data_IF_486759190574
#
_entry.id   IF_486759190574
#
_cell.length_a   1.000
_cell.length_b   1.000
_cell.length_c   1.000
_cell.angle_alpha   90.00
_cell.angle_beta   90.00
_cell.angle_gamma   90.00
#
_symmetry.space_group_name_H-M   'P 1'
#
loop_
_entity.id
_entity.type
_entity.pdbx_description
1 polymer ?
#
# COMPACT_ATOMS: atom_id res chain seq x y z
N UNK A 1 12.88 -9.65 -5.53
CA UNK A 1 12.00 -9.74 -4.40
C UNK A 1 11.11 -11.34 -4.42
N UNK A 2 11.17 -11.46 -3.12
CA UNK A 2 10.72 -12.72 -3.29
C UNK A 2 9.11 -12.90 -2.56
N UNK A 3 8.69 -11.88 -2.76
CA UNK A 3 7.21 -11.38 -2.26
C UNK A 3 6.23 -12.21 -3.58
N UNK A 4 5.59 -13.32 -3.49
CA UNK A 4 4.67 -13.76 -4.60
C UNK A 4 3.51 -12.79 -5.03
N UNK A 5 3.49 -11.76 -3.90
CA UNK A 5 2.24 -10.77 -4.10
C UNK A 5 2.55 -9.27 -5.22
N UNK A 6 3.74 -9.20 -4.99
CA UNK A 6 4.53 -8.68 -6.65
C UNK A 6 4.04 -9.51 -7.49
N UNK A 7 4.26 -10.31 -7.74
CA UNK A 7 4.25 -11.22 -9.11
C UNK A 7 2.98 -11.12 -9.65
N UNK A 8 2.02 -11.34 -8.54
CA UNK A 8 0.45 -11.29 -9.23
C UNK A 8 -0.05 -9.53 -9.01
N UNK A 9 0.40 -8.77 -8.35
CA UNK A 9 -0.03 -7.78 -8.16
C UNK A 9 0.19 -6.56 -9.37
N UNK A 10 1.57 -7.25 -9.42
CA UNK A 10 2.48 -5.97 -10.49
C UNK A 10 3.38 -6.97 -11.09
N UNK A 11 3.25 -7.66 -11.89
CA UNK A 11 4.17 -8.58 -12.62
C UNK A 11 4.92 -7.18 -13.89
N UNK A 12 4.75 -6.55 -14.00
CA UNK A 12 5.27 -5.62 -14.82
C UNK A 12 6.36 -4.62 -13.89
N UNK A 13 6.24 -4.53 -12.61
CA UNK A 13 6.86 -4.11 -11.87
C UNK A 13 7.45 -4.49 -10.82
N UNK A 14 7.73 -5.82 -10.55
CA UNK A 14 8.28 -6.92 -9.83
C UNK A 14 9.62 -6.65 -9.24
N UNK A 15 10.42 -5.33 -9.30
CA UNK A 15 11.51 -5.33 -9.24
C UNK A 15 11.85 -3.58 -8.11
N UNK A 16 11.69 -3.87 -7.46
CA UNK A 16 11.19 -2.40 -6.16
C UNK A 16 12.48 -1.48 -6.53
N UNK A 17 13.83 -2.20 -7.02
CA UNK A 17 15.05 -1.14 -7.08
C UNK A 17 14.83 -0.14 -8.39
N UNK A 18 14.11 -0.86 -9.38
CA UNK A 18 13.95 -0.14 -10.47
C UNK A 18 12.62 0.76 -10.48
N UNK A 19 11.94 0.52 -9.40
CA UNK A 19 11.05 1.40 -9.37
C UNK A 19 11.19 2.78 -8.34
N UNK A 20 12.04 2.30 -7.34
CA UNK A 20 13.12 3.51 -6.94
C UNK A 20 13.64 4.24 -7.36
N UNK A 21 14.61 3.39 -8.62
CA UNK A 21 15.59 4.40 -9.11
C UNK A 21 14.30 5.35 -10.20
N UNK A 22 13.70 4.90 -10.59
CA UNK A 22 12.50 5.45 -11.69
C UNK A 22 12.16 6.62 -11.09
N UNK A 23 11.02 6.51 -10.02
CA UNK A 23 10.70 7.34 -8.71
C UNK A 23 11.56 8.69 -8.65
N UNK A 24 12.75 8.16 -8.20
CA UNK A 24 13.71 8.93 -7.93
C UNK A 24 14.06 10.03 -8.58
N UNK A 25 14.09 9.60 -10.11
CA UNK A 25 14.67 10.70 -10.87
C UNK A 25 13.31 11.33 -11.58
N UNK A 26 12.50 11.25 -11.54
CA UNK A 26 11.36 12.00 -11.91
C UNK A 26 11.18 12.90 -10.53
N UNK A 27 11.64 12.98 -9.22
CA UNK A 27 10.93 13.54 -8.39
C UNK A 27 11.75 15.56 -8.82
N UNK A 28 11.39 16.15 -8.70
CA UNK A 28 11.84 17.59 -8.09
C UNK A 28 13.46 17.53 -7.55
N UNK A 29 14.44 18.39 -7.52
CA UNK A 29 15.55 18.10 -6.58
C UNK A 29 15.56 18.87 -5.10
N UNK A 30 14.28 19.12 -4.42
CA UNK A 30 13.85 19.67 -3.47
C UNK A 30 13.07 18.79 -2.65
N UNK A 31 12.85 17.31 -3.29
CA UNK A 31 12.01 16.34 -3.15
C UNK A 31 12.48 15.29 -2.72
N UNK A 32 12.93 14.38 -1.45
CA UNK A 32 13.35 13.35 -1.17
C UNK A 32 12.51 11.95 -1.04
N UNK A 33 12.98 11.17 -1.65
CA UNK A 33 12.06 9.94 -1.56
C UNK A 33 13.12 9.24 -0.36
N UNK A 34 11.82 8.99 0.54
CA UNK A 34 12.39 8.31 1.68
C UNK A 34 11.31 6.52 1.65
N UNK A 35 12.52 5.80 1.90
CA UNK A 35 12.43 4.42 1.47
C UNK A 35 12.27 3.33 2.47
N UNK A 36 11.16 2.84 2.98
CA UNK A 36 10.98 2.04 3.92
C UNK A 36 10.73 0.71 3.75
N UNK A 37 11.33 -0.04 4.12
CA UNK A 37 11.52 -1.78 3.88
C UNK A 37 10.62 -2.30 5.45
N UNK A 38 9.63 -3.21 4.74
CA UNK A 38 8.68 -3.89 5.30
C UNK A 38 9.39 -4.90 6.52
N UNK A 39 9.49 -4.47 7.95
CA UNK A 39 9.76 -5.45 8.26
C UNK A 39 10.04 -6.57 8.70
N UNK A 40 8.96 -7.27 8.20
CA UNK A 40 8.91 -8.85 7.61
C UNK A 40 10.02 -9.42 6.61
N UNK A 41 10.52 -8.53 5.92
CA UNK A 41 11.36 -8.71 4.60
C UNK A 41 13.06 -7.83 5.11
N UNK A 42 12.99 -7.29 6.22
CA UNK A 42 14.42 -6.70 7.01
C UNK A 42 15.41 -8.13 6.63
N UNK A 43 16.39 -8.32 5.95
CA UNK A 43 17.44 -8.76 6.43
C UNK A 43 17.54 -9.92 5.09
N UNK A 44 16.64 -10.04 4.40
CA UNK A 44 16.32 -11.09 3.09
C UNK A 44 17.09 -10.28 1.70
N UNK A 45 17.12 -9.12 1.49
CA UNK A 45 18.01 -8.34 0.50
C UNK A 45 19.50 -8.42 0.59
N UNK A 46 20.26 -8.30 -0.49
CA UNK A 46 21.82 -8.40 -0.01
C UNK A 46 22.28 -6.83 0.47
N UNK A 47 23.48 -7.50 1.47
CA UNK A 47 24.29 -5.40 1.56
C UNK A 47 24.09 -4.91 0.24
N UNK A 48 24.64 -4.80 -0.80
CA UNK A 48 24.57 -4.42 -2.23
C UNK A 48 23.38 -3.95 -2.75
N UNK A 49 22.33 -4.37 -2.34
CA UNK A 49 21.32 -3.98 -2.52
C UNK A 49 20.93 -2.42 -1.83
N UNK A 50 21.19 -2.25 -0.54
CA UNK A 50 21.21 -1.32 0.31
C UNK A 50 22.17 -0.73 0.24
N UNK A 51 23.81 -1.00 -0.26
CA UNK A 51 24.60 0.55 -1.26
C UNK A 51 24.46 0.80 -2.23
N UNK A 52 23.66 0.01 -2.95
CA UNK A 52 23.12 0.59 -4.35
C UNK A 52 22.29 2.21 -4.05
N UNK A 53 20.88 1.96 -3.13
CA UNK A 53 20.00 2.75 -2.70
C UNK A 53 20.79 3.91 -2.03
N UNK A 54 21.77 3.89 -1.03
CA UNK A 54 21.98 4.82 -0.64
C UNK A 54 23.24 5.77 -1.76
N UNK A 55 23.48 5.10 -2.96
CA UNK A 55 24.33 5.78 -3.81
C UNK A 55 23.25 6.94 -4.53
N UNK A 56 22.19 7.00 -4.39
CA UNK A 56 21.10 7.61 -5.00
C UNK A 56 20.66 8.94 -4.42
N UNK A 57 21.61 10.16 -4.81
CA UNK A 57 21.31 11.46 -4.29
C UNK A 57 20.08 11.63 -3.58
N UNK A 58 19.25 11.81 -4.08
CA UNK A 58 17.80 11.85 -3.36
C UNK A 58 16.71 10.79 -2.92
N UNK A 59 17.37 9.65 -1.97
CA UNK A 59 16.82 8.73 -1.89
C UNK A 59 17.63 8.58 -0.27
N UNK A 60 16.60 8.06 0.79
CA UNK A 60 16.91 8.06 2.19
C UNK A 60 16.48 6.67 2.43
N UNK A 61 17.23 6.03 3.27
CA UNK A 61 16.01 4.84 3.98
C UNK A 61 15.81 4.89 4.98
N UNK A 62 14.52 4.78 5.53
CA UNK A 62 14.35 4.70 6.67
C UNK A 62 14.11 3.42 7.93
N UNK A 63 14.29 3.44 8.92
CA UNK A 63 14.70 2.17 9.68
C UNK A 63 13.46 1.53 10.01
N UNK A 64 13.77 -0.04 9.36
CA UNK A 64 12.37 -0.97 9.47
C UNK A 64 11.07 -0.99 10.65
N UNK A 65 11.71 -0.64 11.50
CA UNK A 65 11.24 -0.51 12.69
C UNK A 65 10.61 1.07 13.10
N UNK A 66 10.28 1.94 12.00
CA UNK A 66 9.85 3.40 12.24
C UNK A 66 8.65 3.26 11.89
N UNK A 67 7.68 3.72 13.09
CA UNK A 67 6.59 3.84 12.75
C UNK A 67 5.78 4.41 11.36
N UNK A 68 5.59 3.83 10.38
CA UNK A 68 5.24 3.71 9.05
C UNK A 68 4.16 5.27 8.66
N UNK A 69 2.87 5.19 9.96
CA UNK A 69 2.13 6.53 10.34
C UNK A 69 2.65 7.52 10.21
N UNK A 70 3.83 7.69 10.81
CA UNK A 70 4.81 8.94 10.72
C UNK A 70 4.99 9.69 9.61
N UNK A 71 5.71 8.45 9.07
CA UNK A 71 6.45 8.71 7.17
C UNK A 71 5.26 9.21 6.47
N UNK A 72 4.05 8.43 6.39
CA UNK A 72 2.99 8.95 5.75
C UNK A 72 2.13 10.18 5.76
N UNK A 73 1.64 10.51 7.09
CA UNK A 73 1.67 11.74 7.70
C UNK A 73 2.70 13.24 7.30
N UNK A 74 4.07 12.81 6.67
CA UNK A 74 4.74 13.50 6.70
C UNK A 74 5.25 13.67 5.42
N UNK A 75 4.63 13.03 4.53
CA UNK A 75 4.88 12.69 3.17
C UNK A 75 3.88 13.91 2.36
N UNK A 76 3.99 14.22 0.55
CA UNK A 76 3.50 14.20 0.52
C UNK A 76 2.65 13.51 -0.57
N UNK A 77 3.03 12.85 -1.18
CA UNK A 77 2.23 11.44 -1.42
C UNK A 77 3.26 9.85 -1.21
N UNK A 78 2.16 9.11 -1.25
CA UNK A 78 2.88 7.68 -1.30
C UNK A 78 3.31 7.01 -2.59
N UNK A 79 4.12 6.16 -2.74
CA UNK A 79 4.40 5.05 -3.25
C UNK A 79 4.49 3.87 -3.28
N UNK A 80 3.13 2.84 -4.15
CA UNK A 80 2.99 1.55 -3.24
C UNK A 80 2.98 0.58 -4.69
N UNK A 81 3.30 -0.27 -4.47
CA UNK A 81 3.36 -1.52 -5.50
C UNK A 81 2.12 -2.83 -4.92
N UNK A 82 2.20 -3.20 -3.88
CA UNK A 82 1.10 -4.09 -2.84
C UNK A 82 1.33 -3.87 -1.39
N UNK A 83 0.75 -3.97 -0.77
CA UNK A 83 0.69 -3.54 1.06
C UNK A 83 -0.56 -3.07 1.10
N UNK A 84 -0.13 -2.52 2.50
CA UNK A 84 -1.01 -2.12 2.93
C UNK A 84 -1.05 -0.45 3.01
N UNK A 85 -0.09 0.15 2.66
CA UNK A 85 1.23 1.10 3.13
C UNK A 85 -0.17 2.47 1.92
N UNK A 86 -0.48 1.56 1.03
CA UNK A 86 -1.00 2.43 0.06
C UNK A 86 -2.94 2.68 0.68
N UNK A 87 -3.06 1.57 1.80
CA UNK A 87 -4.74 2.04 2.10
C UNK A 87 -4.50 2.52 2.98
N UNK A 88 -3.33 2.33 3.92
CA UNK A 88 -3.40 3.59 5.24
C UNK A 88 -2.89 4.85 4.16
N UNK A 89 -2.31 4.80 3.34
CA UNK A 89 -2.30 6.50 2.83
C UNK A 89 -3.43 6.89 2.14
N UNK A 90 -4.33 6.48 1.72
CA UNK A 90 -5.98 7.05 1.89
C UNK A 90 -6.59 7.07 2.99
N UNK A 91 -6.14 6.27 4.22
CA UNK A 91 -6.95 6.24 4.98
C UNK A 91 -6.47 7.57 6.10
N UNK A 92 -4.99 8.21 5.87
CA UNK A 92 -4.09 9.27 6.73
C UNK A 92 -4.62 10.79 5.49
N UNK A 93 -5.40 10.61 4.57
CA UNK A 93 -5.92 11.69 4.04
C UNK A 93 -4.65 12.05 2.76
N UNK A 94 -3.62 11.28 2.13
CA UNK A 94 -2.52 11.19 1.30
C UNK A 94 -2.85 10.23 -0.09
N UNK A 95 -2.68 11.24 -0.79
CA UNK A 95 -2.68 10.88 -2.58
C UNK A 95 -1.58 9.60 -2.70
N UNK A 96 -1.85 8.68 -3.90
CA UNK A 96 -1.10 7.87 -3.92
C UNK A 96 -0.68 6.96 -5.29
N UNK A 97 0.59 7.28 -6.05
CA UNK A 97 1.24 6.75 -6.94
C UNK A 97 1.08 5.18 -6.36
N UNK A 98 0.24 4.45 -7.54
CA UNK A 98 0.33 2.91 -7.65
C UNK A 98 0.97 1.99 -8.62
N UNK A 99 1.76 1.61 -8.53
CA UNK A 99 2.46 0.51 -9.44
C UNK A 99 1.38 -0.94 -9.84
N UNK A 100 0.77 -1.36 -8.57
CA UNK A 100 0.14 -2.14 -8.59
C UNK A 100 -1.49 -2.47 -9.43
N UNK A 101 -1.31 -2.94 -10.81
CA UNK A 101 -2.12 -3.30 -11.11
C UNK A 101 -3.68 -3.75 -10.99
N UNK A 102 -3.61 -4.83 -9.70
CA UNK A 102 -4.51 -5.40 -8.83
C UNK A 102 -5.08 -5.10 -8.20
N UNK A 103 -4.65 -3.52 -7.64
CA UNK A 103 -5.13 -2.87 -5.94
C UNK A 103 -6.53 -2.63 -6.54
N UNK A 104 -7.29 -2.79 -5.26
CA UNK A 104 -8.53 -2.40 -5.01
C UNK A 104 -8.35 -0.95 -4.99
N UNK A 105 -6.98 -0.12 -4.13
CA UNK A 105 -7.82 1.22 -3.84
C UNK A 105 -7.27 1.79 -5.28
N UNK A 106 -6.81 1.38 -6.44
CA UNK A 106 -6.84 2.22 -7.82
C UNK A 106 -8.25 2.79 -8.29
N UNK A 107 -9.28 1.67 -7.70
CA UNK A 107 -10.85 2.75 -7.75
C UNK A 107 -10.88 3.93 -7.17
N UNK A 108 -10.43 4.37 -6.51
CA UNK A 108 -10.49 5.76 -5.33
C UNK A 108 -9.84 7.05 -6.19
N UNK A 109 -10.07 8.16 -5.63
CA UNK A 109 -9.76 9.35 -7.19
C UNK A 109 -8.52 10.02 -6.29
N UNK A 110 -8.22 9.66 -5.36
CA UNK A 110 -6.90 10.06 -5.01
C UNK A 110 -5.82 8.79 -4.97
N UNK A 111 -6.05 7.61 -5.45
CA UNK A 111 -5.03 6.51 -6.10
C UNK A 111 -4.59 6.80 -7.78
N UNK A 112 -3.16 7.21 -7.79
CA UNK A 112 -2.94 7.50 -9.20
C UNK A 112 -2.40 5.95 -9.55
N UNK A 113 -2.99 5.08 -10.39
CA UNK A 113 -2.53 4.20 -11.00
C UNK A 113 -1.55 4.45 -12.20
N UNK A 114 -0.57 4.47 -12.35
CA UNK A 114 0.21 4.22 -13.71
C UNK A 114 0.77 2.59 -14.40
N UNK A 115 -0.01 2.21 -15.09
CA UNK A 115 0.75 1.18 -15.81
C UNK A 115 2.15 0.96 -16.69
N UNK A 116 2.89 2.09 -17.00
CA UNK A 116 4.57 2.09 -17.50
C UNK A 116 4.67 3.34 -16.73
N UNK A 117 6.35 3.04 -17.08
CA UNK A 117 7.26 4.28 -16.30
C UNK A 117 7.14 5.46 -17.15
N UNK A 118 6.67 5.95 -18.00
CA UNK A 118 6.70 6.66 -18.69
C UNK A 118 5.41 7.66 -17.96
N UNK A 119 4.26 7.18 -17.92
CA UNK A 119 3.22 8.26 -16.91
C UNK A 119 3.65 8.54 -15.12
N UNK A 120 4.69 8.10 -15.08
CA UNK A 120 5.26 8.01 -14.03
C UNK A 120 5.54 9.89 -14.06
N UNK A 121 6.49 10.57 -14.63
CA UNK A 121 6.59 11.81 -14.49
C UNK A 121 5.62 12.72 -14.56
N UNK A 122 4.57 12.57 -15.12
CA UNK A 122 3.39 13.30 -15.65
C UNK A 122 2.50 13.37 -14.28
N UNK A 123 1.97 11.46 -13.88
CA UNK A 123 1.98 11.60 -12.50
C UNK A 123 2.07 12.17 -11.66
N UNK A 124 3.80 12.32 -11.08
CA UNK A 124 4.43 12.82 -10.18
C UNK A 124 3.96 14.43 -10.05
N UNK A 125 4.12 15.23 -11.11
CA UNK A 125 3.85 16.80 -11.33
C UNK A 125 2.52 16.69 -11.08
N UNK A 126 1.43 15.92 -10.99
CA UNK A 126 0.39 16.28 -10.49
C UNK A 126 -0.21 15.48 -9.09
N UNK A 127 0.53 14.74 -8.96
CA UNK A 127 1.17 14.83 -7.43
C UNK A 127 1.41 15.88 -6.14
N UNK A 128 2.37 16.68 -6.95
CA UNK A 128 2.71 17.31 -5.92
C UNK A 128 2.37 18.90 -6.40
N UNK A 129 1.03 19.07 -7.16
CA UNK A 129 0.24 20.18 -7.54
C UNK A 129 -0.98 19.96 -6.52
N UNK A 130 -1.42 18.86 -5.93
CA UNK A 130 -2.39 18.70 -5.19
C UNK A 130 -3.10 19.59 -4.23
N UNK A 131 -3.59 20.23 -4.33
CA UNK A 131 -4.03 20.93 -2.74
C UNK A 131 -4.82 19.87 -1.69
N UNK A 132 -3.65 20.15 -0.60
CA UNK A 132 -4.08 18.98 0.57
C UNK A 132 -5.39 19.15 1.19
N UNK A 133 -6.23 20.26 0.86
CA UNK A 133 -7.92 20.29 0.82
C UNK A 133 -8.29 19.72 -0.15
N UNK A 134 -8.49 18.89 -0.75
CA UNK A 134 -8.81 18.53 -2.25
C UNK A 134 -9.77 17.88 -1.35
N UNK A 135 -11.29 17.74 -1.77
CA UNK A 135 -12.67 17.70 -1.52
C UNK A 135 -12.48 15.59 -1.68
N UNK A 136 -11.24 15.38 -2.29
CA UNK A 136 -11.31 14.36 -3.13
C UNK A 136 -11.02 13.11 -2.04
N UNK A 137 -9.47 14.03 -0.96
CA UNK A 137 -9.33 13.17 -0.46
C UNK A 137 -9.97 12.73 0.89
N UNK A 138 -11.03 13.09 1.06
CA UNK A 138 -12.42 13.21 2.00
C UNK A 138 -12.91 12.18 1.64
N UNK A 139 -13.35 12.31 0.61
CA UNK A 139 -14.23 11.46 -0.61
C UNK A 139 -13.62 9.63 -0.94
N UNK A 140 -12.18 10.07 -0.98
CA UNK A 140 -11.78 8.51 -1.05
C UNK A 140 -11.79 7.82 0.27
N UNK A 141 -11.30 8.82 1.41
CA UNK A 141 -11.28 7.88 2.57
C UNK A 141 -12.69 7.53 2.90
N UNK A 142 -13.51 8.06 3.07
CA UNK A 142 -14.98 7.52 3.01
C UNK A 142 -15.58 6.60 2.28
N UNK A 143 -15.41 6.61 0.87
CA UNK A 143 -15.38 5.37 0.10
C UNK A 143 -15.00 4.29 0.70
N UNK A 144 -13.42 3.82 0.92
CA UNK A 144 -12.58 3.17 1.25
C UNK A 144 -13.28 2.75 2.36
N UNK A 145 -13.32 3.22 3.89
CA UNK A 145 -13.86 3.32 4.94
C UNK A 145 -15.53 2.29 4.26
N UNK A 146 -16.17 3.01 3.84
CA UNK A 146 -17.34 2.51 3.71
C UNK A 146 -17.70 0.73 2.87
N UNK A 147 -16.46 0.78 2.30
CA UNK A 147 -16.30 -0.32 1.15
C UNK A 147 -15.61 -1.39 2.15
N UNK A 148 -14.58 -1.05 3.52
CA UNK A 148 -14.56 -2.35 3.92
C UNK A 148 -15.67 -2.26 4.91
N UNK A 149 -16.46 -1.16 5.74
CA UNK A 149 -17.27 -2.30 6.58
C UNK A 149 -18.11 -2.77 6.35
N UNK A 150 -18.70 -2.53 4.94
CA UNK A 150 -19.78 -3.55 4.42
C UNK A 150 -18.96 -5.01 3.78
N UNK A 151 -18.33 -5.24 3.75
CA UNK A 151 -17.22 -6.37 3.51
C UNK A 151 -16.56 -6.95 4.81
N UNK A 152 -16.62 -6.59 5.61
CA UNK A 152 -16.00 -6.66 6.83
C UNK A 152 -17.07 -7.45 7.48
N UNK A 153 -16.75 -8.23 8.67
CA UNK A 153 -17.05 -8.51 10.22
C UNK A 153 -16.17 -8.95 11.20
N UNK A 154 -16.67 -8.45 12.30
CA UNK A 154 -16.37 -8.77 13.81
C UNK A 154 -16.29 -10.39 14.08
N UNK A 155 -14.91 -10.61 14.09
CA UNK A 155 -14.33 -11.94 14.54
C UNK A 155 -14.33 -11.42 16.33
N UNK A 156 -14.41 -12.88 17.06
CA UNK A 156 -14.64 -13.10 18.36
C UNK A 156 -13.06 -12.43 18.92
N UNK A 157 -13.01 -11.71 19.40
CA UNK A 157 -11.45 -11.37 20.10
C UNK A 157 -10.99 -13.00 20.46
N UNK A 158 -9.75 -13.31 19.75
CA UNK A 158 -9.27 -14.45 20.13
C UNK A 158 -8.62 -13.91 21.76
N UNK A 159 -8.27 -14.47 22.78
CA UNK A 159 -7.69 -13.82 23.98
C UNK A 159 -6.40 -14.90 23.86
N UNK A 160 -5.36 -14.21 24.01
CA UNK A 160 -4.13 -14.23 23.64
C UNK A 160 -2.96 -15.90 24.22
N UNK A 161 -4.12 -16.45 24.73
CA UNK A 161 -4.10 -17.42 25.37
C UNK A 161 -5.11 -18.97 24.91
N UNK A 162 -6.35 -18.59 24.50
CA UNK A 162 -6.92 -19.46 24.31
C UNK A 162 -6.73 -19.74 22.41
N UNK A 163 -5.55 -20.92 22.03
CA UNK A 163 -5.71 -21.51 21.02
C UNK A 163 -6.67 -23.18 21.13
N UNK A 164 -7.90 -22.99 21.09
CA UNK A 164 -9.23 -23.86 21.12
C UNK A 164 -9.43 -23.98 19.89
N UNK A 165 -9.82 -25.10 19.52
CA UNK A 165 -10.75 -25.97 17.96
C UNK A 165 -11.77 -25.74 18.39
N UNK A 166 -12.18 -25.32 19.81
CA UNK A 166 -13.31 -24.55 19.41
C UNK A 166 -13.86 -23.11 19.23
N UNK A 167 -12.88 -22.58 18.88
CA UNK A 167 -13.02 -21.33 18.21
C UNK A 167 -12.63 -21.26 16.93
N UNK A 168 -11.80 -22.13 16.51
CA UNK A 168 -11.52 -21.85 15.17
C UNK A 168 -12.64 -22.31 14.23
N UNK A 169 -14.02 -23.72 15.04
CA UNK A 169 -15.15 -23.91 14.74
C UNK A 169 -15.92 -22.30 14.46
N UNK A 170 -15.78 -21.99 15.63
CA UNK A 170 -16.66 -20.89 15.54
C UNK A 170 -16.74 -19.80 14.49
N UNK A 171 -14.95 -19.60 13.96
CA UNK A 171 -14.74 -18.54 13.13
C UNK A 171 -15.08 -19.41 11.83
N UNK A 172 -15.09 -20.87 12.10
CA UNK A 172 -15.30 -21.29 10.41
C UNK A 172 -16.76 -21.12 10.38
N UNK A 173 -17.30 -21.18 11.14
CA UNK A 173 -18.93 -21.53 10.95
C UNK A 173 -19.43 -19.74 10.42
N UNK A 174 -18.74 -19.00 11.14
CA UNK A 174 -18.91 -17.49 11.12
C UNK A 174 -18.76 -17.13 9.32
N UNK A 175 -17.52 -17.43 8.95
CA UNK A 175 -17.31 -17.17 7.39
C UNK A 175 -17.67 -18.34 6.52
N UNK A 176 -18.17 -19.36 7.22
CA UNK A 176 -19.31 -19.84 6.05
C UNK A 176 -20.89 -19.69 5.91
N UNK A 177 -21.11 -18.95 6.87
CA UNK A 177 -22.81 -18.23 6.93
C UNK A 177 -22.21 -17.09 5.59
N UNK A 178 -21.23 -16.53 5.92
CA UNK A 178 -21.09 -15.27 5.14
C UNK A 178 -20.98 -15.25 3.87
N UNK A 179 -20.16 -15.92 3.44
CA UNK A 179 -19.85 -16.99 2.16
C UNK A 179 -21.37 -17.58 1.91
N UNK A 180 -22.52 -18.05 2.29
CA UNK A 180 -23.09 -18.86 1.76
C UNK A 180 -24.46 -17.19 1.44
N UNK A 181 -24.21 -16.43 2.52
CA UNK A 181 -25.21 -15.36 2.12
C UNK A 181 -25.21 -14.17 1.32
N UNK A 182 -23.49 -14.39 1.08
CA UNK A 182 -22.98 -13.70 -0.34
C UNK A 182 -22.74 -14.24 -1.48
N UNK A 183 -23.05 -15.44 -1.97
CA UNK A 183 -22.45 -15.98 -2.74
C UNK A 183 -23.54 -16.59 -3.05
N UNK A 184 -25.09 -17.50 -2.70
CA UNK A 184 -25.71 -18.88 -2.92
C UNK A 184 -27.16 -17.80 -2.72
N UNK A 185 -27.14 -16.77 -2.01
CA UNK A 185 -28.53 -16.55 -2.13
C UNK A 185 -28.63 -15.23 -3.41
N UNK A 186 -28.03 -15.06 -3.56
CA UNK A 186 -27.86 -14.17 -5.15
C UNK A 186 -28.04 -14.59 -6.51
N UNK A 187 -28.11 -16.02 -6.41
CA UNK A 187 -28.47 -16.68 -7.18
C UNK A 187 -29.97 -17.41 -7.53
#
# INVERSE_FOLDING_TARGET
EPEISLMHVSPEFSNSYEIICWVSKNLPADVVLVVKENPRSFGIRSREYYDRLRKISNVELAQPDTNTKEWINHSLFTVAISGTSGFESVYYDKPVLSYGKHQIINYLPTVYYVSSFLETRATINELLCLNKKSGDLIKSKTVLHNALMSCSFSLPKLAENEKSDFLVEEIGAILADRLYNQYVEKI
#
